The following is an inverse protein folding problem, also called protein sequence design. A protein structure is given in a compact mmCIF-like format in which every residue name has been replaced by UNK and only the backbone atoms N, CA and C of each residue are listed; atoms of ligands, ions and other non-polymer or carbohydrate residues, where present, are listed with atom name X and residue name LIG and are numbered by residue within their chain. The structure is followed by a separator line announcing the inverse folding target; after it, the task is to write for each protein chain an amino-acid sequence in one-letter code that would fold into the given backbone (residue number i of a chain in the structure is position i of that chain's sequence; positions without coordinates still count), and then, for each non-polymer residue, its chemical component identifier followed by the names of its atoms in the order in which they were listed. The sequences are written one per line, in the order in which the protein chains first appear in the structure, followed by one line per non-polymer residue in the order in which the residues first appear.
data_IF_901976401514
#
_entry.id   IF_901976401514
#
_cell.length_a   1.000
_cell.length_b   1.000
_cell.length_c   1.000
_cell.angle_alpha   90.00
_cell.angle_beta   90.00
_cell.angle_gamma   90.00
#
_symmetry.space_group_name_H-M   'P 1'
#
loop_
_entity.id
_entity.type
_entity.pdbx_description
1 polymer ?
#
# COMPACT_ATOMS: atom_id res chain seq x y z
N UNK A 1 -16.99 -1.52 25.50
CA UNK A 1 -15.66 -1.29 25.36
C UNK A 1 -15.64 -2.64 24.11
N UNK A 2 -16.41 -3.46 24.00
CA UNK A 2 -16.05 -4.55 22.62
C UNK A 2 -16.07 -4.17 21.50
N UNK A 3 -17.44 -2.75 20.79
CA UNK A 3 -17.52 -2.63 19.77
C UNK A 3 -16.91 -1.36 18.83
N UNK A 4 -16.23 -0.41 20.06
CA UNK A 4 -15.17 -0.33 19.51
C UNK A 4 -13.94 -1.03 19.17
N UNK A 5 -13.49 -2.01 19.47
CA UNK A 5 -12.31 -3.35 18.83
C UNK A 5 -12.91 -3.73 17.78
N UNK A 6 -13.86 -4.16 17.70
CA UNK A 6 -14.79 -4.71 16.31
C UNK A 6 -14.73 -3.35 15.34
N UNK A 7 -14.73 -2.06 15.28
CA UNK A 7 -14.79 -0.78 14.36
C UNK A 7 -13.14 -0.50 13.73
N UNK A 8 -12.15 -0.91 14.92
CA UNK A 8 -10.99 -1.06 14.94
C UNK A 8 -10.68 -1.47 14.07
N UNK A 9 -10.93 -3.00 14.27
CA UNK A 9 -9.93 -4.18 13.49
C UNK A 9 -10.89 -3.96 12.13
N UNK A 10 -12.03 -3.66 12.04
CA UNK A 10 -12.72 -3.44 10.55
C UNK A 10 -11.94 -2.27 9.23
N UNK A 11 -11.82 -1.37 10.20
CA UNK A 11 -10.59 -0.48 9.56
C UNK A 11 -9.08 -0.64 9.27
N UNK A 12 -8.54 -1.56 10.56
CA UNK A 12 -7.32 -2.02 10.46
C UNK A 12 -7.07 -2.90 9.14
N UNK A 13 -8.53 -3.65 8.94
CA UNK A 13 -8.17 -5.17 8.37
C UNK A 13 -8.37 -4.13 6.56
N UNK A 14 -9.32 -3.96 6.75
CA UNK A 14 -9.59 -3.23 5.38
C UNK A 14 -8.07 -2.08 4.79
N UNK A 15 -7.25 -1.44 5.94
CA UNK A 15 -6.18 -0.87 5.40
C UNK A 15 -5.00 -1.56 4.68
N UNK A 16 -4.98 -2.43 5.64
CA UNK A 16 -3.99 -3.99 5.47
C UNK A 16 -4.35 -4.67 3.70
N UNK A 17 -5.54 -4.92 3.73
CA UNK A 17 -6.08 -5.58 2.25
C UNK A 17 -5.60 -4.32 1.36
N UNK A 18 -6.29 -3.21 1.62
CA UNK A 18 -5.41 -2.59 -0.04
C UNK A 18 -3.70 -2.43 0.20
N UNK A 19 -3.37 -2.37 1.37
CA UNK A 19 -1.86 -2.60 1.26
C UNK A 19 -1.59 -3.42 0.70
N UNK A 20 -1.68 -5.21 1.19
CA UNK A 20 -1.52 -5.98 0.31
C UNK A 20 -2.18 -6.37 -0.93
N UNK A 21 -2.84 -5.29 -1.61
CA UNK A 21 -3.39 -5.31 -2.80
C UNK A 21 -2.47 -4.22 -3.60
N UNK A 22 -1.67 -3.23 -3.20
CA UNK A 22 -0.49 -2.70 -3.91
C UNK A 22 0.63 -3.57 -3.47
N UNK A 23 0.88 -4.08 -2.73
CA UNK A 23 2.22 -5.11 -2.57
C UNK A 23 2.11 -6.23 -4.11
N UNK A 24 0.97 -6.75 -4.12
CA UNK A 24 0.56 -7.50 -4.85
C UNK A 24 1.03 -7.05 -6.29
N UNK A 25 0.49 -5.86 -6.98
CA UNK A 25 0.52 -4.92 -7.72
C UNK A 25 2.36 -4.36 -8.07
N UNK A 26 3.37 -4.10 -6.98
CA UNK A 26 4.80 -3.85 -6.96
C UNK A 26 5.39 -5.21 -7.43
N UNK A 27 4.96 -6.48 -6.94
CA UNK A 27 5.46 -7.48 -6.76
C UNK A 27 5.37 -8.44 -8.31
N UNK A 28 4.15 -7.85 -8.87
CA UNK A 28 3.70 -8.76 -9.93
C UNK A 28 3.38 -10.10 -9.54
N UNK A 29 3.00 -10.85 -8.09
CA UNK A 29 2.70 -11.91 -7.77
C UNK A 29 1.31 -12.40 -8.51
N UNK A 30 0.90 -12.95 -9.38
CA UNK A 30 -0.28 -13.63 -9.97
C UNK A 30 -1.20 -12.21 -11.10
N UNK A 31 -0.54 -11.28 -10.81
CA UNK A 31 -1.34 -10.46 -11.70
C UNK A 31 -0.38 -9.24 -12.50
N UNK A 32 -0.53 -8.62 -13.40
CA UNK A 32 0.31 -7.64 -13.91
C UNK A 32 1.22 -6.71 -13.21
N UNK A 33 2.13 -6.72 -13.42
CA UNK A 33 3.29 -5.95 -12.54
C UNK A 33 2.40 -4.14 -12.75
N UNK A 34 2.25 -3.37 -12.06
CA UNK A 34 1.37 -2.15 -12.31
C UNK A 34 2.08 -1.40 -11.22
N UNK A 35 3.29 -0.33 -11.00
CA UNK A 35 3.58 0.40 -9.94
C UNK A 35 2.76 1.51 -9.67
N UNK A 36 2.15 2.20 -10.42
CA UNK A 36 1.12 3.27 -10.21
C UNK A 36 -0.22 2.95 -10.19
N UNK A 37 -0.72 1.57 -10.08
CA UNK A 37 -1.47 1.11 -9.46
C UNK A 37 -1.41 1.10 -8.15
N UNK A 38 -0.29 0.22 -8.04
CA UNK A 38 0.17 -0.05 -6.77
C UNK A 38 0.22 1.35 -5.40
N UNK A 39 0.79 2.12 -6.29
CA UNK A 39 0.63 3.48 -5.85
C UNK A 39 -0.39 4.16 -5.34
N UNK A 40 -1.61 4.55 -6.00
CA UNK A 40 -3.15 4.50 -6.01
C UNK A 40 -3.82 3.19 -4.50
N UNK A 41 -3.57 2.26 -4.64
CA UNK A 41 -3.42 1.77 -3.80
C UNK A 41 -3.26 1.90 -1.93
N UNK A 42 -2.17 1.85 -2.22
CA UNK A 42 -1.04 2.84 -0.98
C UNK A 42 -1.63 4.08 -0.35
N UNK A 43 -1.95 4.93 -1.58
CA UNK A 43 -2.46 6.09 -0.94
C UNK A 43 -4.28 6.17 -0.47
N UNK A 44 -4.80 5.38 -1.20
CA UNK A 44 -6.05 4.93 0.29
C UNK A 44 -6.39 3.99 1.26
N UNK A 45 -5.12 3.80 1.53
CA UNK A 45 -4.59 2.84 2.10
C UNK A 45 -4.46 3.63 3.70
N UNK A 46 -3.74 4.23 3.02
CA UNK A 46 -3.17 5.69 4.59
C UNK A 46 -4.31 6.46 4.42
N UNK A 47 -5.15 7.08 3.55
CA UNK A 47 -6.61 7.92 4.21
C UNK A 47 -7.77 7.08 4.75
N UNK A 48 -7.68 5.60 4.59
CA UNK A 48 -8.03 4.73 5.49
C UNK A 48 -7.96 4.74 7.10
N UNK A 49 -6.83 4.74 7.36
CA UNK A 49 -6.59 4.65 8.44
C UNK A 49 -4.80 5.21 8.73
N UNK A 50 -4.85 6.50 9.81
CA UNK A 50 -3.77 6.88 9.92
C UNK A 50 -2.52 5.95 10.45
N UNK A 51 -2.59 4.82 10.93
CA UNK A 51 -1.88 3.61 11.66
C UNK A 51 -1.07 3.38 10.31
N UNK A 52 -1.98 3.02 9.32
CA UNK A 52 -1.14 2.14 8.40
C UNK A 52 -0.51 3.44 7.28
N UNK A 53 -0.23 4.72 7.84
CA UNK A 53 0.09 5.69 6.99
C UNK A 53 1.83 5.74 6.83
N UNK A 54 2.29 5.14 8.02
CA UNK A 54 3.84 5.03 8.39
C UNK A 54 4.01 3.89 7.58
N UNK A 55 3.70 2.79 6.97
CA UNK A 55 4.13 1.94 6.26
C UNK A 55 4.03 1.95 4.74
N UNK A 56 2.66 2.32 4.70
CA UNK A 56 2.46 2.99 3.06
C UNK A 56 3.18 4.15 2.85
N UNK A 57 4.13 4.93 3.35
CA UNK A 57 4.82 6.22 3.07
C UNK A 57 6.21 5.60 3.01
N UNK A 58 6.67 4.56 3.62
CA UNK A 58 7.87 3.88 3.16
C UNK A 58 7.84 2.76 2.23
N UNK A 59 6.72 1.94 1.99
CA UNK A 59 6.07 1.87 0.67
C UNK A 59 6.05 2.04 -1.10
N UNK A 60 5.67 3.68 -0.24
CA UNK A 60 6.11 4.86 -1.49
C UNK A 60 7.40 5.28 -1.93
N UNK A 61 7.96 5.08 -0.35
CA UNK A 61 9.53 5.98 -0.57
C UNK A 61 10.36 5.03 -1.57
N UNK A 62 9.96 3.70 -1.20
CA UNK A 62 10.59 2.15 -2.12
C UNK A 62 10.47 2.05 -3.61
N UNK A 63 9.43 2.50 -3.95
CA UNK A 63 8.67 2.69 -4.97
C UNK A 63 9.74 3.90 -5.63
N UNK A 64 9.47 4.88 -5.61
CA UNK A 64 10.20 5.96 -6.21
C UNK A 64 11.88 5.92 -6.17
N UNK A 65 12.21 4.90 -5.11
CA UNK A 65 13.68 4.64 -5.65
C UNK A 65 13.94 3.79 -6.58
N UNK A 66 12.68 2.68 -7.03
CA UNK A 66 12.77 1.71 -7.90
C UNK A 66 12.80 2.24 -9.22
N UNK A 67 12.04 3.17 -9.13
CA UNK A 67 11.28 3.87 -10.50
C UNK A 67 12.47 4.98 -10.77
N UNK A 68 13.47 5.40 -10.18
CA UNK A 68 14.53 6.32 -10.38
C UNK A 68 15.90 5.27 -10.51
N UNK A 69 15.67 4.13 -10.46
CA UNK A 69 17.07 3.13 -10.28
C UNK A 69 16.57 2.51 -11.69
N UNK A 70 15.30 2.15 -12.43
CA UNK A 70 14.93 2.01 -13.92
C UNK A 70 15.47 3.22 -14.57
N UNK A 71 14.94 4.05 -14.12
CA UNK A 71 14.88 5.25 -15.39
C UNK A 71 16.28 5.60 -15.60
N UNK A 72 17.38 5.57 -14.69
CA UNK A 72 19.25 6.00 -14.76
C UNK A 72 19.61 4.37 -15.40
N UNK A 73 19.07 3.18 -16.07
CA UNK A 73 19.77 2.46 -16.85
C UNK A 73 19.16 2.17 -18.31
N UNK A 74 18.58 3.35 -18.82
CA UNK A 74 17.74 3.24 -20.11
C UNK A 74 18.88 4.87 -20.80
#
# INVERSE_FOLDING_TARGET
AAQHYKLAVERHATAQAMFNLGLMHEQGLGITRDLHLAKRFYDMAAEQSSDAAVPVALALAKLAVYSCSSESIR
#
